data_IF_442306046213
#
_entry.id   IF_442306046213
#
_cell.length_a   1.000
_cell.length_b   1.000
_cell.length_c   1.000
_cell.angle_alpha   90.00
_cell.angle_beta   90.00
_cell.angle_gamma   90.00
#
_symmetry.space_group_name_H-M   'P 1'
#
loop_
_entity.id
_entity.type
_entity.pdbx_description
1 polymer ?
#
# COMPACT_ATOMS: atom_id res chain seq x y z
N UNK A 1 0.63 -3.84 26.79
CA UNK A 1 0.77 -3.33 25.06
C UNK A 1 -0.92 -2.66 25.09
N UNK A 2 -0.86 -1.05 24.72
CA UNK A 2 -1.74 -0.66 24.63
C UNK A 2 -2.64 -0.94 23.39
N UNK A 3 -4.00 -1.58 23.05
CA UNK A 3 -4.94 -2.11 21.55
C UNK A 3 -4.38 -0.72 21.12
N UNK A 4 -4.86 0.71 21.43
CA UNK A 4 -4.86 1.69 21.15
C UNK A 4 -3.47 2.61 20.66
N UNK A 5 -2.55 2.13 20.52
CA UNK A 5 -1.24 2.80 20.05
C UNK A 5 -0.90 2.75 18.69
N UNK A 6 -1.57 1.75 17.94
CA UNK A 6 -1.66 1.60 16.60
C UNK A 6 -2.47 2.64 15.58
N UNK A 7 -3.69 2.62 16.33
CA UNK A 7 -4.76 3.23 16.40
C UNK A 7 -4.42 4.83 15.90
N UNK A 8 -3.94 5.18 17.46
CA UNK A 8 -3.22 6.56 17.24
C UNK A 8 -2.19 7.06 16.77
N UNK A 9 -1.45 6.16 15.84
CA UNK A 9 -0.52 6.63 15.39
C UNK A 9 -0.85 6.83 13.54
N UNK A 10 -1.67 5.51 13.33
CA UNK A 10 -2.22 6.07 12.25
C UNK A 10 -3.25 7.48 12.02
N UNK A 11 -3.92 7.79 12.54
CA UNK A 11 -4.93 8.81 13.67
C UNK A 11 -3.76 10.35 13.03
N UNK A 12 -2.47 10.02 13.96
CA UNK A 12 -1.92 11.26 13.99
C UNK A 12 -1.42 11.42 12.35
N UNK A 13 -0.98 10.35 12.03
CA UNK A 13 -0.37 10.33 10.57
C UNK A 13 -1.43 11.00 9.40
N UNK A 14 -2.26 10.44 9.60
CA UNK A 14 -3.32 11.15 8.87
C UNK A 14 -3.88 12.19 8.62
N UNK A 15 -4.09 12.73 10.06
CA UNK A 15 -4.14 14.13 10.42
C UNK A 15 -2.95 15.51 10.00
N UNK A 16 -1.84 14.75 10.40
CA UNK A 16 -0.94 15.78 10.30
C UNK A 16 -0.42 15.59 8.51
N UNK A 17 -1.01 15.50 7.57
CA UNK A 17 -1.52 16.07 6.04
C UNK A 17 0.25 15.50 5.06
N UNK A 18 0.54 14.64 6.09
CA UNK A 18 1.99 13.87 5.73
C UNK A 18 2.08 12.70 4.82
N UNK A 19 0.80 11.87 5.06
CA UNK A 19 0.73 10.55 5.31
C UNK A 19 0.28 10.32 3.31
N UNK A 20 1.46 10.10 2.63
CA UNK A 20 0.89 9.66 1.10
C UNK A 20 -0.39 8.26 1.01
N UNK A 21 -1.13 7.61 0.19
CA UNK A 21 -2.01 6.52 -0.19
C UNK A 21 -1.01 5.24 0.11
N UNK A 22 0.38 5.00 -0.09
CA UNK A 22 0.53 4.00 -0.04
C UNK A 22 0.98 3.86 1.85
N UNK A 23 1.39 5.16 2.65
CA UNK A 23 1.22 4.88 4.06
C UNK A 23 -0.35 4.71 4.50
N UNK A 24 -1.22 5.11 3.75
CA UNK A 24 -2.63 4.96 4.30
C UNK A 24 -3.11 3.77 4.30
N UNK A 25 -2.82 2.91 2.88
CA UNK A 25 -2.58 1.38 2.82
C UNK A 25 -1.42 0.08 3.85
N UNK A 26 -0.12 1.36 4.32
CA UNK A 26 0.61 0.12 5.17
C UNK A 26 -0.56 0.58 6.44
N UNK A 27 -0.80 1.10 6.78
CA UNK A 27 -1.61 1.36 8.26
C UNK A 27 -2.82 0.52 8.07
N UNK A 28 -3.86 0.51 6.91
CA UNK A 28 -4.52 -0.28 7.26
C UNK A 28 -3.81 -1.99 7.34
N UNK A 29 -2.93 -2.50 6.81
CA UNK A 29 -2.34 -3.88 7.18
C UNK A 29 -1.59 -3.60 8.72
N UNK A 30 -1.04 -2.71 9.16
CA UNK A 30 -1.16 -2.38 10.95
C UNK A 30 -1.93 -2.87 11.74
N UNK A 31 -3.21 -2.21 11.23
CA UNK A 31 -4.17 -2.35 12.14
C UNK A 31 -4.78 -3.73 11.94
N UNK A 32 -5.06 -4.24 10.68
CA UNK A 32 -5.79 -5.46 10.47
C UNK A 32 -4.86 -6.91 11.17
N UNK A 33 -3.55 -6.87 11.81
CA UNK A 33 -2.68 -7.63 12.07
C UNK A 33 -3.18 -7.05 13.40
N UNK A 34 -2.81 -5.66 13.86
CA UNK A 34 -3.23 -5.24 15.36
C UNK A 34 -4.53 -5.74 15.79
N UNK A 35 -5.67 -5.69 15.32
CA UNK A 35 -7.22 -6.76 15.27
C UNK A 35 -6.84 -8.24 15.02
N UNK A 36 -6.33 -8.39 14.42
CA UNK A 36 -6.32 -10.26 14.59
C UNK A 36 -5.27 -10.22 15.78
N UNK A 37 -4.74 -9.89 16.73
CA UNK A 37 -3.87 -10.57 17.62
C UNK A 37 -4.48 -10.01 18.81
N UNK A 38 -5.86 -9.74 19.42
CA UNK A 38 -6.78 -9.38 19.98
C UNK A 38 -7.20 -10.66 20.16
N UNK A 39 -6.98 -10.95 21.68
CA UNK A 39 -7.39 -12.18 22.15
C UNK A 39 -9.02 -12.56 21.61
N UNK A 40 -9.59 -13.97 21.00
CA UNK A 40 -10.95 -14.18 21.05
C UNK A 40 -11.57 -14.42 22.00
N UNK A 41 -11.36 -14.25 23.09
CA UNK A 41 -12.29 -13.63 24.65
C UNK A 41 -12.61 -12.14 24.84
N UNK A 42 -12.30 -11.45 23.67
CA UNK A 42 -12.63 -9.59 24.05
C UNK A 42 -13.66 -9.75 23.24
N UNK A 43 -14.91 -9.56 23.76
CA UNK A 43 -15.99 -9.45 23.39
C UNK A 43 -16.33 -8.50 22.02
N UNK A 44 -15.53 -7.17 21.82
CA UNK A 44 -15.78 -6.58 21.13
C UNK A 44 -14.47 -6.63 19.47
N UNK A 45 -13.70 -8.15 19.44
CA UNK A 45 -13.29 -7.92 18.62
C UNK A 45 -13.54 -7.90 16.99
N UNK A 46 -15.03 -9.12 17.53
CA UNK A 46 -15.39 -9.03 16.14
C UNK A 46 -16.12 -7.81 15.52
N UNK A 47 -16.91 -6.95 16.80
CA UNK A 47 -17.08 -5.89 15.96
C UNK A 47 -16.07 -5.14 15.31
N UNK A 48 -14.60 -4.85 15.87
CA UNK A 48 -13.33 -4.47 15.15
C UNK A 48 -13.29 -4.53 13.79
N UNK A 49 -13.36 -6.11 13.79
CA UNK A 49 -13.31 -6.55 12.67
C UNK A 49 -14.14 -6.67 10.87
N UNK A 50 -16.00 -6.24 11.86
CA UNK A 50 -16.95 -5.88 10.49
C UNK A 50 -16.50 -4.35 10.50
N UNK A 51 -15.76 -3.44 11.42
CA UNK A 51 -15.94 -1.82 11.05
C UNK A 51 -14.19 -2.36 10.44
N UNK A 52 -13.51 -2.84 10.45
CA UNK A 52 -12.58 -2.97 10.08
C UNK A 52 -12.85 -3.14 8.13
N UNK A 53 -13.34 -4.26 7.63
CA UNK A 53 -13.59 -4.83 6.83
C UNK A 53 -14.75 -3.74 5.95
N UNK A 54 -15.00 -3.51 6.89
CA UNK A 54 -16.58 -2.25 5.63
C UNK A 54 -15.53 -0.59 5.51
N UNK A 55 -14.42 -0.84 6.26
CA UNK A 55 -13.67 0.48 5.77
C UNK A 55 -12.91 -0.41 4.91
N UNK A 56 -12.14 -1.63 4.48
CA UNK A 56 -11.58 -2.13 4.02
C UNK A 56 -11.66 -2.07 2.31
N UNK A 57 -12.92 -2.18 2.40
CA UNK A 57 -13.72 -2.17 1.16
C UNK A 57 -13.47 -1.06 0.14
N UNK A 58 -13.24 0.16 0.79
CA UNK A 58 -13.56 1.60 0.17
C UNK A 58 -11.76 1.54 -0.10
N UNK A 59 -11.00 1.04 0.94
CA UNK A 59 -9.75 1.03 0.67
C UNK A 59 -8.79 0.02 -0.88
N UNK A 60 -9.89 -1.18 -0.71
CA UNK A 60 -9.51 -1.80 -2.18
C UNK A 60 -9.53 -1.10 -3.57
N UNK A 61 -9.91 0.34 -3.50
CA UNK A 61 -9.31 0.94 -4.62
C UNK A 61 -8.08 1.14 -5.71
N UNK A 62 -7.84 0.40 -6.45
CA UNK A 62 -6.43 0.48 -7.81
C UNK A 62 -5.57 0.75 -7.22
N UNK A 63 -5.64 2.62 -6.97
CA UNK A 63 -4.52 3.19 -6.43
C UNK A 63 -4.09 2.84 -5.78
N UNK A 64 -4.44 2.46 -4.49
CA UNK A 64 -4.27 2.17 -2.95
C UNK A 64 -2.95 1.23 -3.17
N UNK A 65 -3.61 -0.16 -3.85
CA UNK A 65 -2.75 -1.19 -4.39
C UNK A 65 -1.57 -0.83 -5.21
N UNK A 66 -1.95 0.17 -6.10
CA UNK A 66 -0.58 0.71 -7.42
C UNK A 66 0.69 1.11 -6.11
N UNK A 67 0.11 2.14 -4.91
CA UNK A 67 0.88 2.24 -4.42
C UNK A 67 1.52 2.03 -3.61
N UNK A 68 1.31 0.54 -2.72
CA UNK A 68 1.56 -0.30 -2.31
C UNK A 68 2.83 -0.93 -2.71
N UNK A 69 2.47 -1.40 -4.36
CA UNK A 69 3.30 -1.85 -5.42
C UNK A 69 4.62 -1.31 -5.50
N UNK A 70 4.60 0.16 -5.49
CA UNK A 70 5.86 0.99 -5.85
C UNK A 70 6.53 0.91 -4.51
N UNK A 71 6.08 0.66 -3.63
CA UNK A 71 6.42 0.77 -2.26
C UNK A 71 8.17 -0.11 -1.81
N UNK A 72 9.35 0.90 -1.77
CA UNK A 72 10.43 -0.15 -1.94
C UNK A 72 10.68 -1.07 -0.69
N UNK A 73 10.19 -0.40 0.05
CA UNK A 73 10.12 -1.75 1.48
C UNK A 73 9.43 -2.90 1.72
N UNK A 74 8.36 -2.93 1.18
CA UNK A 74 7.11 -3.67 0.93
C UNK A 74 7.30 -4.26 -0.43
N UNK A 75 8.41 -3.75 -1.85
CA UNK A 75 8.30 -4.64 -2.86
C UNK A 75 8.26 -6.19 -2.57
N UNK A 76 7.24 -6.59 -3.58
CA UNK A 76 7.15 -8.26 -3.78
C UNK A 76 6.00 -8.72 -2.51
N UNK A 77 6.49 -7.92 -1.15
CA UNK A 77 5.58 -8.90 -0.41
C UNK A 77 3.71 -8.16 0.00
N UNK A 78 3.20 -9.83 0.15
CA UNK A 78 2.07 -9.78 0.78
C UNK A 78 1.15 -9.62 -1.02
N UNK A 79 1.66 -9.54 -1.87
CA UNK A 79 0.93 -9.82 -2.96
C UNK A 79 0.77 -11.20 -3.90
N UNK A 80 -0.32 -11.43 -4.43
CA UNK A 80 -0.67 -12.58 -5.43
C UNK A 80 0.01 -12.53 -6.68
N UNK A 81 0.06 -13.62 -7.24
CA UNK A 81 0.75 -13.76 -8.72
C UNK A 81 0.48 -12.78 -9.72
N UNK A 82 -0.76 -12.14 -9.44
CA UNK A 82 -1.67 -11.05 -10.40
C UNK A 82 -1.26 -9.74 -10.38
N UNK A 83 -0.31 -9.29 -8.94
CA UNK A 83 -0.26 -8.02 -8.65
C UNK A 83 0.58 -7.21 -9.35
N UNK A 84 1.44 -7.61 -10.43
CA UNK A 84 2.17 -7.08 -11.55
C UNK A 84 0.76 -6.57 -12.40
N UNK A 85 0.37 -7.70 -13.45
CA UNK A 85 -1.14 -7.40 -14.17
C UNK A 85 -1.58 -6.71 -13.52
N UNK A 86 -2.24 -6.25 -12.41
CA UNK A 86 -3.30 -5.14 -11.91
C UNK A 86 -2.68 -3.88 -12.12
N UNK A 87 -1.39 -3.89 -10.80
CA UNK A 87 -0.99 -2.76 -11.11
C UNK A 87 -0.29 -2.08 -12.21
N UNK A 88 0.25 -2.66 -13.70
CA UNK A 88 0.22 -2.67 -14.44
C UNK A 88 -0.66 -1.70 -15.66
N UNK A 89 -2.38 -2.60 -15.31
CA UNK A 89 -3.34 -2.34 -15.92
C UNK A 89 -3.79 -0.81 -15.02
N UNK A 90 -3.83 -0.73 -14.12
CA UNK A 90 -4.05 0.41 -13.44
C UNK A 90 -3.11 1.71 -13.67
N UNK A 91 -1.96 1.43 -13.40
CA UNK A 91 -0.95 2.82 -14.06
C UNK A 91 -1.11 3.21 -15.30
N UNK A 92 -1.47 2.27 -16.42
CA UNK A 92 -1.49 2.10 -17.96
C UNK A 92 -2.99 2.66 -18.01
N UNK A 93 -3.67 2.50 -17.23
CA UNK A 93 -5.25 3.38 -17.24
C UNK A 93 -4.86 5.32 -17.26
N UNK A 94 -4.31 4.87 -15.90
CA UNK A 94 -4.03 6.40 -15.16
C UNK A 94 -2.91 7.22 -16.21
N UNK A 95 -2.40 6.22 -16.79
CA UNK A 95 -0.99 7.48 -17.86
C UNK A 95 -2.23 7.53 -18.94
N UNK A 96 -2.80 6.67 -19.74
CA UNK A 96 -3.91 7.17 -20.71
C UNK A 96 -4.86 8.03 -20.58
N UNK A 97 -5.16 8.27 -19.29
CA UNK A 97 -6.11 9.55 -18.56
C UNK A 97 -5.66 11.12 -19.21
N UNK A 98 -4.52 11.08 -19.24
CA UNK A 98 -4.24 12.12 -19.52
C UNK A 98 -3.07 12.42 -20.83
N UNK A 99 -4.13 12.02 -21.78
CA UNK A 99 -3.50 11.70 -22.86
C UNK A 99 -2.52 11.57 -23.91
N UNK A 100 -1.83 10.59 -22.90
CA UNK A 100 -0.36 10.26 -23.00
C UNK A 100 -0.45 9.05 -24.59
N UNK A 101 0.14 8.59 -25.14
CA UNK A 101 0.56 8.06 -26.57
C UNK A 101 0.77 6.43 -26.08
N UNK A 102 0.68 5.81 -26.61
CA UNK A 102 0.60 4.31 -26.82
C UNK A 102 2.31 3.82 -26.55
N UNK A 103 2.78 4.71 -27.60
CA UNK A 103 4.78 4.52 -26.85
C UNK A 103 5.19 5.02 -25.35
N UNK A 104 4.41 6.00 -25.08
CA UNK A 104 4.79 6.39 -23.47
C UNK A 104 4.27 4.86 -22.50
N UNK A 105 3.26 4.31 -22.90
CA UNK A 105 2.28 3.48 -22.37
C UNK A 105 3.36 2.41 -22.05
N UNK A 106 3.80 1.53 -23.33
CA UNK A 106 4.83 0.17 -23.75
C UNK A 106 6.16 1.03 -23.01
N UNK A 107 6.63 2.05 -22.96
CA UNK A 107 7.57 2.36 -22.12
C UNK A 107 7.51 2.54 -20.74
N UNK A 108 6.27 3.20 -20.35
CA UNK A 108 5.72 2.55 -18.88
C UNK A 108 5.74 1.41 -18.35
N UNK A 109 5.26 0.42 -19.09
CA UNK A 109 5.13 -1.00 -18.95
C UNK A 109 6.94 -1.57 -19.08
N UNK A 110 7.70 -0.99 -19.72
CA UNK A 110 9.51 -1.80 -19.40
C UNK A 110 9.57 -1.36 -18.08
N UNK A 111 9.48 -0.10 -18.42
CA UNK A 111 9.97 0.48 -16.68
C UNK A 111 9.13 -0.23 -15.56
N UNK A 112 7.84 -0.86 -15.30
CA UNK A 112 7.37 -1.44 -14.50
C UNK A 112 7.96 -2.97 -14.09
N UNK A 113 8.60 -4.06 -15.82
CA UNK A 113 9.06 -5.22 -15.63
C UNK A 113 10.42 -4.87 -14.92
N UNK A 114 11.42 -4.29 -14.79
CA UNK A 114 12.19 -3.57 -14.73
C UNK A 114 12.81 -3.29 -13.21
N UNK A 115 11.78 -2.45 -12.25
CA UNK A 115 11.21 -2.39 -11.69
C UNK A 115 11.01 -3.70 -10.28
N UNK A 116 10.09 -4.62 -10.87
CA UNK A 116 9.67 -5.66 -10.61
C UNK A 116 10.45 -6.66 -10.16
N UNK A 117 12.21 -6.90 -11.47
CA UNK A 117 13.14 -7.47 -11.33
C UNK A 117 13.78 -6.71 -10.60
N UNK A 118 14.06 -5.63 -9.81
CA UNK A 118 14.65 -4.93 -8.97
C UNK A 118 16.19 -4.56 -10.05
N UNK A 119 15.92 -4.33 -11.60
CA UNK A 119 17.06 -4.08 -12.40
C UNK A 119 17.09 -2.26 -12.13
N UNK A 120 18.61 -1.62 -12.39
CA UNK A 120 18.76 -0.41 -12.36
C UNK A 120 17.60 -0.11 -13.23
N UNK A 121 17.15 1.43 -13.00
CA UNK A 121 17.79 2.06 -11.44
C UNK A 121 17.12 1.81 -10.36
N UNK A 122 16.44 1.02 -10.65
CA UNK A 122 15.27 0.45 -9.33
C UNK A 122 16.25 -0.88 -8.56
N UNK A 123 17.66 -0.85 -8.35
CA UNK A 123 17.85 -1.89 -7.49
C UNK A 123 18.96 -1.20 -6.25
N UNK A 124 18.44 0.14 -5.97
CA UNK A 124 18.82 0.92 -4.85
C UNK A 124 17.83 -0.02 -3.65
N UNK A 125 18.42 -0.78 -2.28
CA UNK A 125 18.34 -1.16 -1.00
C UNK A 125 17.66 0.15 -0.36
N UNK A 126 16.52 -0.11 0.02
CA UNK A 126 15.58 0.72 0.73
C UNK A 126 16.43 0.86 2.19
N UNK A 127 16.15 2.23 2.52
CA UNK A 127 16.65 3.05 3.76
C UNK A 127 15.97 3.15 4.79
N UNK A 128 15.46 2.32 5.78
CA UNK A 128 14.37 2.96 6.35
C UNK A 128 14.97 3.88 7.80
N UNK A 129 13.89 5.49 7.76
CA UNK A 129 14.06 6.40 8.17
C UNK A 129 15.00 7.42 7.88
N UNK A 130 15.02 7.08 5.97
CA UNK A 130 15.98 8.38 5.23
C UNK A 130 15.08 7.79 3.97
N UNK A 131 14.82 7.16 3.34
CA UNK A 131 13.81 6.62 2.29
C UNK A 131 12.13 7.17 2.45
N UNK A 132 11.73 6.79 4.46
CA UNK A 132 10.55 7.74 4.40
C UNK A 132 11.03 7.93 5.51
N UNK A 133 10.06 9.19 6.04
CA UNK A 133 9.70 9.98 7.30
C UNK A 133 9.69 8.77 8.46
N UNK A 134 10.77 8.94 9.75
CA UNK A 134 10.53 8.27 10.56
C UNK A 134 8.95 8.48 11.19
N UNK A 135 8.33 7.29 11.34
CA UNK A 135 7.02 7.50 11.87
C UNK A 135 6.69 6.71 13.16
#
# INVERSE_FOLDING_TARGET
>A
RSIWKPIKICINALEGGSASLADCFIYMIKLAIAIYHIPDSIPFKPVMIQLFNRCYIEFQHPCYLLCYYFHPFYHRKGFKNEAFRNAAITASTIWKSYSHTEQECKELISQFRYYDARKKPFDLSYVYGLDSPML
#
